data_IF_697043338952
#
_entry.id   IF_697043338952
#
_cell.length_a   1.000
_cell.length_b   1.000
_cell.length_c   1.000
_cell.angle_alpha   90.00
_cell.angle_beta   90.00
_cell.angle_gamma   90.00
#
_symmetry.space_group_name_H-M   'P 1'
#
loop_
_entity.id
_entity.type
_entity.pdbx_description
1 polymer ?
#
# COMPACT_ATOMS: atom_id res chain seq x y z
N UNK A 1 11.85 10.18 -5.47
CA UNK A 1 11.17 9.10 -5.45
C UNK A 1 9.72 9.02 -5.72
N UNK A 2 8.81 9.97 -4.84
CA UNK A 2 7.21 10.10 -5.16
C UNK A 2 7.24 10.38 -6.90
N UNK A 3 7.49 11.96 -7.06
CA UNK A 3 8.39 12.52 -8.68
C UNK A 3 8.19 11.40 -9.51
N UNK A 4 9.51 10.56 -9.43
CA UNK A 4 9.68 9.22 -10.34
C UNK A 4 8.35 8.19 -10.56
N UNK A 5 7.24 8.33 -10.00
CA UNK A 5 5.99 7.80 -9.74
C UNK A 5 6.32 5.98 -8.90
N UNK A 6 7.10 6.29 -7.89
CA UNK A 6 7.47 5.34 -6.86
C UNK A 6 6.76 5.29 -5.29
N UNK A 7 6.37 4.25 -5.34
CA UNK A 7 5.61 4.67 -3.74
C UNK A 7 6.17 3.52 -3.15
N UNK A 8 6.61 3.26 -1.70
CA UNK A 8 6.75 2.84 -0.65
C UNK A 8 6.38 2.26 0.54
N UNK A 9 5.86 1.33 0.98
CA UNK A 9 5.38 1.29 2.62
C UNK A 9 6.59 1.09 3.20
N UNK A 10 6.43 0.90 4.40
CA UNK A 10 7.55 0.47 5.33
C UNK A 10 7.25 -1.07 5.87
N UNK A 11 7.72 -1.82 6.58
CA UNK A 11 7.66 -2.89 7.58
C UNK A 11 6.96 -2.69 8.63
N UNK A 12 7.60 -1.24 9.21
CA UNK A 12 6.80 -0.38 10.82
C UNK A 12 5.72 0.25 10.21
N UNK A 13 4.31 0.23 10.51
CA UNK A 13 3.31 1.33 10.05
C UNK A 13 4.06 2.76 10.40
N UNK A 14 3.98 3.28 9.01
CA UNK A 14 4.02 4.65 9.03
C UNK A 14 3.25 5.61 9.01
N UNK A 15 2.20 5.53 9.58
CA UNK A 15 0.85 7.21 9.93
C UNK A 15 1.04 7.82 11.08
N UNK A 16 0.19 9.26 10.33
CA UNK A 16 0.25 10.11 11.70
C UNK A 16 -0.55 10.06 12.20
N UNK A 17 -0.41 9.50 13.83
CA UNK A 17 -1.57 8.85 14.48
C UNK A 17 -2.60 9.60 14.64
N UNK A 18 -1.95 10.86 14.84
CA UNK A 18 -2.78 11.55 15.84
C UNK A 18 -3.84 12.59 14.61
N UNK A 19 -3.83 12.02 13.43
CA UNK A 19 -4.50 13.03 12.28
C UNK A 19 -5.45 11.68 11.70
N UNK A 20 -6.78 12.20 11.38
CA UNK A 20 -7.58 11.74 10.85
C UNK A 20 -7.29 11.01 9.74
N UNK A 21 -7.68 9.74 9.57
CA UNK A 21 -7.49 8.82 7.68
C UNK A 21 -7.95 9.48 6.97
N UNK A 22 -8.51 10.05 6.93
CA UNK A 22 -8.96 11.29 5.56
C UNK A 22 -7.44 11.89 5.20
N UNK A 23 -7.43 12.65 6.33
CA UNK A 23 -5.98 13.57 5.89
C UNK A 23 -5.00 12.70 5.78
N UNK A 24 -4.71 11.59 6.56
CA UNK A 24 -3.33 10.88 6.60
C UNK A 24 -3.26 10.83 4.78
N UNK A 25 -4.87 10.18 4.12
CA UNK A 25 -4.73 10.04 2.84
C UNK A 25 -4.42 11.37 1.72
N UNK A 26 -5.10 12.68 2.60
CA UNK A 26 -4.76 14.06 1.85
C UNK A 26 -3.57 13.71 1.22
N UNK A 27 -2.49 13.55 2.63
CA UNK A 27 -0.91 14.06 2.76
C UNK A 27 -0.20 13.52 1.08
N UNK A 28 -1.24 12.20 0.84
CA UNK A 28 -0.48 11.50 -0.26
C UNK A 28 -0.84 12.42 -1.18
N UNK A 29 -2.20 12.60 -1.56
CA UNK A 29 -2.96 13.79 -2.80
C UNK A 29 -1.88 15.51 -2.96
N UNK A 30 -1.18 15.39 -2.15
CA UNK A 30 -0.90 17.08 -2.13
C UNK A 30 0.11 17.41 -3.35
N UNK A 31 0.45 16.48 -3.48
CA UNK A 31 1.97 16.57 -4.88
C UNK A 31 0.96 17.09 -6.26
N UNK A 32 -0.30 16.26 -6.00
CA UNK A 32 -0.94 16.19 -7.34
C UNK A 32 -1.98 17.30 -7.30
N UNK A 33 -2.37 18.28 -6.26
CA UNK A 33 -3.30 19.59 -5.86
C UNK A 33 -2.77 20.43 -5.38
N UNK A 34 -1.59 20.74 -6.07
CA UNK A 34 -0.81 22.15 -5.48
C UNK A 34 -1.57 23.55 -5.28
N UNK A 35 -1.72 23.88 -4.34
CA UNK A 35 -2.15 25.29 -3.96
C UNK A 35 -0.73 25.99 -3.58
N UNK A 36 -0.72 27.37 -4.00
CA UNK A 36 0.71 28.33 -3.00
C UNK A 36 0.23 28.35 -1.49
N UNK A 37 1.33 28.45 -0.73
CA UNK A 37 1.14 28.60 0.59
C UNK A 37 0.23 30.33 0.91
N UNK A 38 0.42 30.87 0.06
CA UNK A 38 -0.34 32.28 0.74
C UNK A 38 -1.78 31.87 -0.03
N UNK A 39 -2.25 31.29 -0.86
CA UNK A 39 -3.66 30.88 -1.46
C UNK A 39 -4.29 30.04 0.15
N UNK A 40 -3.23 28.97 0.14
CA UNK A 40 -3.64 28.32 2.21
C UNK A 40 -3.96 29.16 3.04
N UNK A 41 -2.66 30.30 3.70
CA UNK A 41 -2.65 31.16 4.66
C UNK A 41 -4.07 31.44 4.31
N UNK A 42 -4.59 32.29 3.41
CA UNK A 42 -5.68 33.32 2.96
C UNK A 42 -7.02 32.91 2.94
N UNK A 43 -6.85 31.46 2.94
CA UNK A 43 -7.83 30.77 2.50
C UNK A 43 -8.88 31.28 1.30
N UNK A 44 -7.84 31.39 -0.03
CA UNK A 44 -8.47 32.35 -1.19
C UNK A 44 -9.98 31.04 -1.79
N UNK A 45 -10.50 31.66 -2.66
CA UNK A 45 -11.37 30.70 -2.70
C UNK A 45 -10.90 29.15 -4.00
N UNK A 46 -9.63 29.20 -4.40
CA UNK A 46 -8.83 28.22 -5.05
C UNK A 46 -8.65 26.87 -3.81
N UNK A 47 -8.50 27.70 -3.04
CA UNK A 47 -8.60 26.56 -0.98
C UNK A 47 -9.39 25.67 -1.20
N UNK A 48 -10.35 26.56 -1.30
CA UNK A 48 -11.71 25.39 -0.72
C UNK A 48 -11.91 24.91 -2.11
N UNK A 49 -11.86 24.89 -2.95
CA UNK A 49 -11.83 24.26 -4.07
C UNK A 49 -10.88 23.18 -4.07
N UNK A 50 -10.01 23.07 -4.31
CA UNK A 50 -8.76 22.46 -4.52
C UNK A 50 -9.05 21.12 -3.31
N UNK A 51 -8.95 21.98 -2.02
CA UNK A 51 -9.97 20.72 -0.58
C UNK A 51 -11.00 20.06 -0.74
N UNK A 52 -11.79 20.34 -1.81
CA UNK A 52 -13.26 19.77 -1.89
C UNK A 52 -12.74 18.35 -2.65
N UNK A 53 -11.81 18.99 -3.98
CA UNK A 53 -11.46 17.88 -4.82
C UNK A 53 -10.64 16.90 -4.22
N UNK A 54 -9.82 16.96 -3.22
CA UNK A 54 -8.89 16.57 -2.47
C UNK A 54 -9.68 15.51 -1.50
N UNK A 55 -10.52 15.65 -0.80
CA UNK A 55 -11.90 15.37 0.06
C UNK A 55 -12.16 14.21 -0.82
N UNK A 56 -12.69 14.64 -1.90
CA UNK A 56 -13.83 13.76 -2.35
C UNK A 56 -12.68 12.49 -3.48
N UNK A 57 -11.65 12.36 -3.89
CA UNK A 57 -10.35 11.78 -3.87
C UNK A 57 -10.11 11.06 -2.88
N UNK A 58 -9.79 11.20 -1.78
CA UNK A 58 -9.26 10.84 -0.67
C UNK A 58 -10.29 9.66 -0.32
N UNK A 59 -11.94 9.98 -0.27
CA UNK A 59 -12.76 9.33 -0.12
C UNK A 59 -12.64 7.97 -0.81
N UNK A 60 -12.83 8.55 -2.45
CA UNK A 60 -12.48 7.37 -3.49
C UNK A 60 -11.61 6.27 -2.98
N UNK A 61 -10.43 6.51 -2.73
CA UNK A 61 -9.87 5.88 -2.37
C UNK A 61 -9.61 5.25 -0.90
N UNK A 62 -10.09 5.56 0.34
CA UNK A 62 -10.64 5.20 1.53
C UNK A 62 -11.66 4.01 1.00
N UNK A 63 -13.07 4.27 0.04
CA UNK A 63 -13.94 3.46 -0.15
C UNK A 63 -13.03 1.86 -0.97
N UNK A 64 -12.22 2.14 -1.54
CA UNK A 64 -11.42 1.08 -2.03
C UNK A 64 -11.02 0.15 -0.87
N UNK A 65 -10.86 0.91 -0.03
CA UNK A 65 -10.23 -0.25 1.74
C UNK A 65 -11.12 -0.13 2.58
N UNK A 66 -12.17 -0.25 2.21
CA UNK A 66 -12.85 -0.10 2.84
C UNK A 66 -13.45 0.67 4.67
N UNK A 67 -12.67 1.80 4.47
CA UNK A 67 -12.04 2.77 5.50
C UNK A 67 -12.96 3.62 5.40
N UNK A 68 -13.64 4.27 4.40
CA UNK A 68 -14.86 5.29 4.58
C UNK A 68 -15.13 5.68 5.26
N UNK A 69 -16.14 5.01 5.88
CA UNK A 69 -16.44 4.64 7.92
C UNK A 69 -15.87 5.58 8.65
N UNK A 70 -14.25 5.48 9.02
CA UNK A 70 -13.38 5.69 9.44
C UNK A 70 -13.00 7.01 9.08
N UNK A 71 -13.19 7.57 8.54
CA UNK A 71 -12.87 8.94 7.67
C UNK A 71 -12.06 9.71 8.59
N UNK A 72 -13.16 9.86 9.79
CA UNK A 72 -13.20 11.24 10.71
C UNK A 72 -12.06 10.30 12.31
N UNK A 73 -11.91 9.01 11.99
CA UNK A 73 -11.45 8.48 13.28
C UNK A 73 -9.67 8.90 13.16
N UNK A 74 -9.16 9.06 14.26
CA UNK A 74 -7.51 9.44 14.81
C UNK A 74 -7.22 7.91 13.71
N UNK A 75 -6.45 7.96 12.86
CA UNK A 75 -5.17 7.00 12.81
C UNK A 75 -4.69 5.88 13.43
N UNK A 76 -4.50 6.46 14.82
CA UNK A 76 -3.65 5.96 15.71
C UNK A 76 -4.37 4.72 16.32
N UNK A 77 -6.34 5.11 16.26
CA UNK A 77 -7.29 4.54 16.92
C UNK A 77 -7.80 3.15 16.12
N UNK A 78 -7.53 3.15 14.92
CA UNK A 78 -7.86 1.81 14.22
C UNK A 78 -7.44 0.92 14.37
N UNK A 79 -7.57 -0.48 14.44
CA UNK A 79 -7.39 -1.69 14.49
C UNK A 79 -5.57 -1.95 13.60
N UNK A 80 -4.93 -2.42 13.53
CA UNK A 80 -3.47 -2.90 13.14
C UNK A 80 -4.10 -3.27 11.68
N UNK A 81 -4.52 -4.14 11.33
CA UNK A 81 -4.71 -4.75 9.91
C UNK A 81 -5.59 -3.00 9.18
N UNK A 82 -6.24 -2.01 9.88
CA UNK A 82 -6.91 -1.13 9.17
C UNK A 82 -5.79 -0.27 8.78
N UNK A 83 -4.91 -0.01 9.67
CA UNK A 83 -3.61 0.98 9.98
C UNK A 83 -2.80 0.42 8.62
N UNK A 84 -2.92 -0.79 8.41
CA UNK A 84 -1.82 -0.83 7.19
C UNK A 84 -2.65 -0.89 5.84
N UNK A 85 -3.85 -1.41 5.70
CA UNK A 85 -4.43 -0.43 4.49
C UNK A 85 -4.77 0.70 4.43
N UNK A 86 -4.98 1.66 5.63
CA UNK A 86 -4.63 3.11 5.52
C UNK A 86 -3.58 3.13 4.89
N UNK A 87 -2.07 3.02 5.20
CA UNK A 87 -0.92 3.20 4.78
C UNK A 87 -0.66 2.85 3.44
N UNK A 88 -1.48 1.71 2.95
CA UNK A 88 -1.46 1.28 1.22
C UNK A 88 -2.11 2.21 0.78
N UNK A 89 -3.33 2.82 1.11
CA UNK A 89 -4.32 4.03 0.49
C UNK A 89 -3.45 5.01 0.58
N UNK A 90 -2.22 5.70 1.69
CA UNK A 90 -1.67 6.47 1.97
C UNK A 90 -0.74 6.69 0.62
N UNK A 91 -0.26 5.54 -0.12
CA UNK A 91 1.12 5.70 -0.92
C UNK A 91 0.08 5.54 -2.01
N UNK A 92 -0.94 5.17 -2.24
CA UNK A 92 -1.81 4.93 -3.82
C UNK A 92 -2.14 6.12 -4.01
N UNK A 93 -2.29 7.50 -2.83
CA UNK A 93 -3.01 8.98 -2.90
C UNK A 93 -1.56 9.52 -3.83
N UNK A 94 -0.90 9.04 -3.82
CA UNK A 94 0.72 9.72 -4.71
C UNK A 94 0.23 9.11 -6.35
N UNK A 95 -0.86 8.54 -6.71
CA UNK A 95 -0.56 7.90 -7.98
C UNK A 95 0.68 7.08 -8.65
N UNK A 96 1.18 6.25 -7.69
CA UNK A 96 2.47 5.78 -7.73
C UNK A 96 2.20 4.71 -9.71
N UNK A 97 3.26 4.09 -10.58
CA UNK A 97 3.34 3.45 -11.32
C UNK A 97 3.86 2.26 -10.83
N UNK A 98 4.64 2.41 -9.74
CA UNK A 98 5.33 1.00 -8.68
C UNK A 98 5.09 1.37 -7.36
N UNK A 99 4.10 0.67 -7.04
CA UNK A 99 4.06 0.38 -5.40
C UNK A 99 5.17 -1.01 -4.91
N UNK A 100 6.16 -0.30 -4.02
CA UNK A 100 6.89 -1.36 -3.12
C UNK A 100 6.29 -1.71 -1.79
N UNK A 101 5.98 -3.03 -1.47
CA UNK A 101 5.20 -3.38 -0.31
C UNK A 101 6.62 -4.03 0.27
N UNK A 102 6.99 -3.76 2.28
CA UNK A 102 8.02 -4.53 2.23
C UNK A 102 7.23 -5.18 3.31
N UNK A 103 6.74 -6.46 3.77
CA UNK A 103 6.17 -7.50 4.58
C UNK A 103 4.92 -7.28 4.83
N UNK A 104 3.73 -6.69 3.86
CA UNK A 104 2.74 -5.92 4.11
C UNK A 104 1.69 -6.77 5.18
N UNK A 105 1.76 -8.38 5.02
CA UNK A 105 1.04 -8.94 6.08
C UNK A 105 1.31 -8.85 7.06
N UNK A 106 2.54 -8.90 7.45
CA UNK A 106 3.22 -8.81 8.99
C UNK A 106 2.46 -8.49 10.06
N UNK A 107 2.13 -9.31 11.10
CA UNK A 107 1.46 -9.14 12.31
C UNK A 107 -0.39 -9.29 12.58
N UNK A 108 -0.26 -9.73 10.56
CA UNK A 108 -1.88 -10.17 10.47
C UNK A 108 -2.21 -11.61 10.84
N UNK A 109 -3.58 -11.69 10.70
CA UNK A 109 -4.12 -12.93 11.21
C UNK A 109 -4.56 -13.35 9.48
N UNK A 110 -4.88 -15.11 9.26
CA UNK A 110 -5.02 -15.61 8.10
C UNK A 110 -5.89 -14.52 7.49
N UNK A 111 -7.32 -14.29 8.01
CA UNK A 111 -8.56 -13.28 6.88
C UNK A 111 -8.27 -11.97 6.90
N UNK A 112 -7.30 -11.61 7.55
CA UNK A 112 -6.71 -10.16 7.61
C UNK A 112 -5.86 -10.35 6.24
N UNK A 113 -4.82 -11.45 6.27
CA UNK A 113 -3.96 -11.45 4.86
C UNK A 113 -4.92 -11.67 3.55
N UNK A 114 -6.00 -12.43 3.95
CA UNK A 114 -7.01 -12.53 2.85
C UNK A 114 -7.71 -11.70 2.38
N UNK A 115 -7.62 -10.77 2.84
CA UNK A 115 -8.51 -9.52 2.71
C UNK A 115 -6.98 -8.81 1.80
N UNK A 116 -5.87 -8.37 2.46
CA UNK A 116 -5.24 -7.40 2.08
C UNK A 116 -4.62 -8.60 0.55
N UNK A 117 -4.98 -9.65 0.19
CA UNK A 117 -4.32 -10.00 -0.79
C UNK A 117 -5.34 -9.56 -1.74
N UNK A 118 -6.93 -9.74 -1.43
CA UNK A 118 -7.81 -9.20 -2.55
C UNK A 118 -7.40 -7.72 -2.97
N UNK A 119 -7.11 -6.81 -1.71
CA UNK A 119 -7.26 -5.36 -2.37
C UNK A 119 -6.02 -5.40 -3.44
N UNK A 120 -4.86 -6.02 -2.65
CA UNK A 120 -3.23 -5.98 -3.41
C UNK A 120 -3.52 -5.87 -4.68
N UNK A 121 -4.70 -7.11 -5.36
CA UNK A 121 -5.03 -7.85 -6.75
C UNK A 121 -5.89 -6.38 -7.43
N UNK A 122 -6.96 -5.89 -6.42
CA UNK A 122 -7.89 -5.08 -6.78
C UNK A 122 -7.10 -3.46 -7.14
N UNK A 123 -5.86 -3.30 -6.56
CA UNK A 123 -5.54 -1.95 -6.58
C UNK A 123 -5.01 -2.11 -8.04
N UNK A 124 -3.89 -3.11 -8.00
CA UNK A 124 -2.96 -3.30 -9.42
C UNK A 124 -3.73 -3.43 -10.24
N UNK A 125 -5.07 -3.80 -10.43
CA UNK A 125 -6.14 -4.31 -11.89
C UNK A 125 -6.41 -2.95 -12.15
N UNK A 126 -7.58 -2.37 -11.07
CA UNK A 126 -8.05 -0.85 -11.26
C UNK A 126 -7.03 -0.15 -11.29
N UNK A 127 -5.87 0.02 -10.88
CA UNK A 127 -4.87 1.34 -11.13
C UNK A 127 -4.31 1.05 -12.17
N UNK A 128 -3.60 0.24 -12.61
CA UNK A 128 -2.56 -0.37 -14.08
C UNK A 128 -1.81 -0.18 -13.02
N UNK A 129 -0.85 -0.46 -12.09
CA UNK A 129 0.34 -0.42 -11.46
C UNK A 129 1.15 -1.59 -11.52
N UNK A 130 2.69 -1.52 -11.31
CA UNK A 130 3.29 -2.98 -11.17
C UNK A 130 3.76 -2.97 -9.47
N UNK A 131 3.71 -3.92 -8.66
CA UNK A 131 3.38 -3.72 -7.24
C UNK A 131 4.74 -4.72 -7.28
N UNK A 132 5.40 -4.26 -6.61
CA UNK A 132 6.73 -5.08 -5.73
C UNK A 132 6.35 -5.52 -4.45
N UNK A 133 6.81 -6.90 -4.22
CA UNK A 133 6.39 -7.09 -3.21
C UNK A 133 7.32 -7.75 -2.48
N UNK A 134 7.91 -7.81 -1.20
CA UNK A 134 8.62 -8.76 -0.12
C UNK A 134 7.93 -9.00 0.48
N UNK A 135 8.12 -10.30 1.21
CA UNK A 135 7.33 -11.64 1.47
C UNK A 135 7.78 -13.19 2.08
N UNK A 136 7.99 -13.63 2.96
CA UNK A 136 8.25 -14.64 3.05
C UNK A 136 6.84 -15.91 3.67
N UNK A 137 5.71 -15.33 3.66
CA UNK A 137 4.11 -16.01 3.85
C UNK A 137 4.68 -16.91 1.52
N UNK A 138 4.57 -18.25 1.65
CA UNK A 138 4.34 -18.86 0.54
C UNK A 138 2.80 -18.39 0.22
N UNK A 139 1.64 -18.28 1.20
CA UNK A 139 0.44 -18.86 0.58
C UNK A 139 0.16 -17.22 0.29
N UNK A 140 0.28 -15.97 0.48
CA UNK A 140 1.00 -14.71 0.32
C UNK A 140 1.31 -14.69 -1.50
N UNK A 141 2.67 -15.09 -1.52
CA UNK A 141 3.34 -14.75 -2.97
C UNK A 141 2.53 -15.65 -4.12
N UNK A 142 1.88 -17.23 -3.27
CA UNK A 142 1.77 -17.71 -4.20
C UNK A 142 0.26 -17.40 -5.08
N UNK A 143 -0.21 -16.74 -3.89
CA UNK A 143 -1.93 -16.21 -4.13
C UNK A 143 -1.48 -15.21 -5.40
N UNK A 144 -0.76 -14.06 -5.25
CA UNK A 144 -0.69 -12.53 -5.99
C UNK A 144 -0.06 -12.11 -6.37
N UNK A 145 1.61 -12.98 -6.86
CA UNK A 145 2.77 -12.66 -7.86
C UNK A 145 2.60 -13.31 -9.11
N UNK A 146 3.01 -13.25 -9.75
CA UNK A 146 2.96 -13.48 -11.53
C UNK A 146 4.66 -14.46 -11.44
N UNK A 147 5.80 -13.74 -10.82
CA UNK A 147 6.93 -13.69 -10.98
C UNK A 147 7.76 -13.76 -9.09
N UNK A 148 8.81 -14.71 -9.43
CA UNK A 148 9.24 -14.67 -7.95
C UNK A 148 10.65 -14.82 -8.26
N UNK A 149 11.41 -13.47 -7.57
CA UNK A 149 12.64 -13.79 -7.22
C UNK A 149 13.15 -14.35 -5.72
N UNK A 150 13.54 -15.81 -5.64
CA UNK A 150 14.19 -16.19 -4.25
C UNK A 150 15.30 -15.51 -3.73
N UNK A 151 15.53 -15.22 -2.69
CA UNK A 151 16.69 -14.95 -1.50
C UNK A 151 17.16 -15.38 -0.87
N UNK A 152 18.47 -15.88 -0.77
CA UNK A 152 18.83 -16.66 0.06
C UNK A 152 20.07 -16.30 0.64
N UNK A 153 20.17 -15.50 1.90
CA UNK A 153 21.92 -14.93 2.23
C UNK A 153 22.30 -13.59 1.32
N UNK A 154 21.13 -13.07 0.85
CA UNK A 154 21.66 -11.99 -0.50
C UNK A 154 22.02 -12.66 -1.50
N UNK A 155 21.76 -13.28 -2.09
CA UNK A 155 22.21 -13.97 -3.49
C UNK A 155 20.70 -14.76 -4.05
N UNK A 156 20.76 -14.49 -5.21
CA UNK A 156 19.19 -14.85 -6.11
C UNK A 156 19.47 -16.24 -6.02
N UNK A 157 18.81 -16.84 -5.47
CA UNK A 157 18.95 -18.57 -5.51
C UNK A 157 17.78 -19.20 -6.92
N UNK A 158 17.13 -18.75 -7.14
CA UNK A 158 16.31 -18.83 -8.36
C UNK A 158 14.94 -18.03 -8.76
N UNK A 159 15.17 -17.75 -10.33
CA UNK A 159 13.81 -16.49 -10.26
C UNK A 159 13.00 -16.94 -11.45
N UNK A 160 11.97 -17.18 -11.48
CA UNK A 160 11.17 -17.29 -12.61
C UNK A 160 9.32 -16.99 -12.48
N UNK A 161 8.78 -17.90 -13.15
CA UNK A 161 7.22 -17.95 -12.77
C UNK A 161 6.65 -18.53 -11.32
N UNK A 162 5.85 -18.04 -10.70
CA UNK A 162 5.32 -18.28 -9.05
C UNK A 162 5.28 -19.55 -9.10
N UNK A 163 4.59 -20.56 -9.90
CA UNK A 163 4.11 -21.65 -9.94
C UNK A 163 5.66 -22.54 -10.09
N UNK A 164 6.34 -22.51 -10.66
CA UNK A 164 7.45 -22.88 -11.09
C UNK A 164 8.79 -23.13 -10.15
N UNK A 165 8.65 -21.59 -9.31
CA UNK A 165 9.43 -21.15 -8.26
C UNK A 165 9.32 -21.93 -7.49
N UNK A 166 7.69 -22.57 -6.71
CA UNK A 166 7.54 -22.94 -5.72
C UNK A 166 7.51 -24.06 -5.55
N UNK A 167 7.84 -24.85 -6.53
CA UNK A 167 8.12 -26.24 -6.70
C UNK A 167 9.12 -26.85 -6.61
N UNK A 168 10.16 -25.76 -7.31
CA UNK A 168 11.76 -25.86 -6.92
C UNK A 168 12.07 -26.35 -5.78
N UNK A 169 12.66 -27.73 -5.91
CA UNK A 169 13.69 -28.51 -4.45
C UNK A 169 14.12 -27.37 -3.73
N UNK A 170 15.10 -26.60 -4.44
CA UNK A 170 15.65 -25.76 -3.82
C UNK A 170 15.30 -24.84 -2.84
N UNK A 171 14.17 -24.07 -3.19
CA UNK A 171 13.49 -23.27 -2.54
C UNK A 171 12.42 -24.02 -1.29
N UNK A 172 11.83 -25.19 -1.44
CA UNK A 172 11.55 -25.87 -0.60
C UNK A 172 12.48 -26.27 0.85
N UNK A 173 13.81 -26.90 0.24
CA UNK A 173 14.75 -26.92 1.18
C UNK A 173 14.76 -25.54 1.95
N UNK A 174 15.19 -24.87 1.17
CA UNK A 174 15.97 -23.36 2.05
C UNK A 174 14.54 -22.37 2.75
N UNK A 175 13.23 -22.85 2.12
CA UNK A 175 12.34 -22.17 3.10
C UNK A 175 11.09 -23.21 3.80
N UNK A 176 11.50 -24.36 3.49
CA UNK A 176 10.33 -25.07 4.57
C UNK A 176 11.20 -26.48 4.90
N UNK A 177 12.44 -26.32 4.87
CA UNK A 177 13.09 -27.33 5.99
C UNK A 177 13.22 -28.85 5.79
N UNK A 178 12.64 -29.52 4.66
CA UNK A 178 12.79 -30.64 4.14
C UNK A 178 13.49 -30.87 3.14
#
# INVERSE_FOLDING_TARGET
INQAGIARTFQNIRLFKDMPVLDNVKVGLHNHHPYSTLTGILRLPKYYKVEKEMNERAMEILRVFDLDKEADTLAGNLPYGKQRKLEIARALATEPKLLLLDEPAAGMNPNETQELMDTIRFVREHFDMTVLLIEHDMKLVGGICEELTVLNFGQVLIQGETSAVLKDPTVITAYLGE
#
